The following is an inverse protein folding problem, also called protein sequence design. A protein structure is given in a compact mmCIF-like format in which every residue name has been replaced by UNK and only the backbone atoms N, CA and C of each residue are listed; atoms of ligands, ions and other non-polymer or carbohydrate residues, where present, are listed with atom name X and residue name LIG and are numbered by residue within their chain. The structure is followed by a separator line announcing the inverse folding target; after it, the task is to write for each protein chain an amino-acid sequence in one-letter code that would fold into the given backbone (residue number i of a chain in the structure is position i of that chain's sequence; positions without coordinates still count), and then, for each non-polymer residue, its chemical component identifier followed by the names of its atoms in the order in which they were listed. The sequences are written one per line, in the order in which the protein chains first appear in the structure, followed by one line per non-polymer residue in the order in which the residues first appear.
data_IF_808817947073
#
_entry.id   IF_808817947073
#
_cell.length_a   1.000
_cell.length_b   1.000
_cell.length_c   1.000
_cell.angle_alpha   90.00
_cell.angle_beta   90.00
_cell.angle_gamma   90.00
#
_symmetry.space_group_name_H-M   'P 1'
#
loop_
_entity.id
_entity.type
_entity.pdbx_description
1 polymer ?
#
# COMPACT_ATOMS: atom_id res chain seq x y z
N UNK A 1 17.59 -94.09 4.60
CA UNK A 1 19.05 -94.64 4.38
C UNK A 1 19.55 -93.62 3.05
N UNK A 2 20.51 -92.59 3.38
CA UNK A 2 21.22 -91.62 2.47
C UNK A 2 20.45 -90.86 1.50
N UNK A 3 20.93 -89.81 1.34
CA UNK A 3 21.86 -88.38 1.84
C UNK A 3 22.11 -87.65 0.44
N UNK A 4 22.03 -86.21 0.65
CA UNK A 4 22.47 -84.78 0.15
C UNK A 4 22.74 -84.96 -1.56
N UNK A 5 22.37 -83.65 -1.45
CA UNK A 5 23.31 -82.37 -2.01
C UNK A 5 22.49 -81.39 -3.07
N UNK A 6 23.74 -80.08 -2.10
CA UNK A 6 23.13 -78.70 -2.81
C UNK A 6 24.28 -78.19 -3.46
N UNK A 7 23.97 -77.30 -4.94
CA UNK A 7 24.74 -76.00 -4.89
C UNK A 7 24.49 -75.15 -5.79
N UNK A 8 23.77 -73.56 -6.30
CA UNK A 8 24.46 -72.31 -6.80
C UNK A 8 24.73 -72.16 -7.62
N UNK A 9 24.20 -71.15 -8.76
CA UNK A 9 24.18 -69.99 -9.15
C UNK A 9 25.42 -70.05 -10.75
N UNK A 10 25.71 -69.38 -11.65
CA UNK A 10 24.90 -67.88 -12.32
C UNK A 10 24.75 -67.66 -13.66
N UNK A 11 24.03 -66.81 -14.39
CA UNK A 11 24.48 -65.87 -15.25
C UNK A 11 23.78 -64.77 -15.61
N UNK A 12 23.78 -63.06 -15.24
CA UNK A 12 23.66 -61.89 -16.25
C UNK A 12 23.58 -61.78 -17.70
N UNK A 13 23.01 -61.36 -18.32
CA UNK A 13 22.91 -61.32 -19.44
C UNK A 13 21.66 -60.34 -20.16
N UNK A 14 21.07 -59.45 -20.09
CA UNK A 14 19.86 -58.60 -20.46
C UNK A 14 20.09 -57.45 -20.57
N UNK A 15 21.29 -56.56 -20.97
CA UNK A 15 21.42 -55.54 -22.08
C UNK A 15 20.88 -54.05 -21.56
N UNK A 16 21.50 -52.82 -21.52
CA UNK A 16 21.44 -51.45 -21.12
C UNK A 16 21.07 -51.47 -22.80
N UNK A 17 20.52 -51.72 -23.33
CA UNK A 17 19.78 -50.74 -24.45
C UNK A 17 18.09 -51.12 -24.07
N UNK A 18 17.76 -51.88 -23.08
CA UNK A 18 16.26 -51.94 -22.40
C UNK A 18 16.26 -50.45 -22.11
N UNK A 19 17.37 -50.10 -20.84
CA UNK A 19 17.60 -48.53 -20.34
C UNK A 19 16.92 -47.31 -21.06
N UNK A 20 17.43 -47.34 -22.29
CA UNK A 20 17.81 -46.11 -23.30
C UNK A 20 16.35 -45.88 -24.24
N UNK A 21 15.66 -46.86 -24.11
CA UNK A 21 14.18 -46.69 -24.72
C UNK A 21 13.56 -46.26 -23.90
N UNK A 22 13.37 -47.22 -22.41
CA UNK A 22 12.65 -46.28 -21.59
C UNK A 22 12.65 -44.87 -20.98
N UNK A 23 13.88 -44.28 -20.99
CA UNK A 23 14.15 -42.86 -21.16
C UNK A 23 13.66 -41.77 -22.31
N UNK A 24 13.12 -42.59 -23.24
CA UNK A 24 12.74 -41.63 -24.02
C UNK A 24 10.96 -41.39 -24.31
N UNK A 25 10.53 -42.57 -23.31
CA UNK A 25 8.94 -42.52 -23.16
C UNK A 25 8.98 -41.69 -21.76
N UNK A 26 9.50 -41.29 -21.03
CA UNK A 26 9.78 -40.63 -20.01
C UNK A 26 9.30 -38.83 -20.06
N UNK A 27 9.60 -38.21 -21.08
CA UNK A 27 9.74 -37.06 -21.59
C UNK A 27 8.39 -36.32 -22.38
N UNK A 28 7.00 -37.17 -22.21
CA UNK A 28 5.82 -36.31 -22.98
C UNK A 28 4.86 -37.33 -23.06
N UNK A 29 4.87 -37.42 -21.51
CA UNK A 29 2.83 -37.68 -20.93
C UNK A 29 2.32 -36.72 -20.41
N UNK A 30 0.95 -35.71 -20.94
CA UNK A 30 -0.11 -35.13 -20.12
C UNK A 30 -0.33 -35.77 -18.68
N UNK A 31 -0.66 -34.70 -17.89
CA UNK A 31 -0.79 -35.40 -16.62
C UNK A 31 -2.45 -36.52 -16.60
N UNK A 32 -2.02 -37.46 -16.31
CA UNK A 32 -2.89 -38.77 -15.91
C UNK A 32 -3.38 -38.58 -14.91
N UNK A 33 -5.36 -38.14 -14.88
CA UNK A 33 -5.95 -37.67 -13.80
C UNK A 33 -6.45 -39.47 -13.31
N UNK A 34 -6.07 -39.98 -12.31
CA UNK A 34 -6.05 -41.02 -12.14
C UNK A 34 -8.20 -41.49 -11.48
N UNK A 35 -8.79 -40.33 -11.90
CA UNK A 35 -10.29 -40.67 -11.43
C UNK A 35 -11.03 -39.48 -12.15
N UNK A 36 -12.31 -39.37 -12.91
CA UNK A 36 -13.73 -38.58 -12.42
C UNK A 36 -13.26 -37.36 -11.62
N UNK A 37 -13.34 -37.92 -10.63
CA UNK A 37 -13.27 -37.15 -9.64
C UNK A 37 -12.04 -35.93 -9.16
N UNK A 38 -10.77 -36.44 -9.87
CA UNK A 38 -9.46 -35.50 -9.84
C UNK A 38 -9.81 -34.73 -11.03
N UNK A 39 -10.09 -34.47 -12.50
CA UNK A 39 -10.48 -33.93 -13.05
C UNK A 39 -11.23 -32.90 -13.09
N UNK A 40 -12.77 -33.17 -11.72
CA UNK A 40 -13.44 -32.38 -12.04
C UNK A 40 -12.92 -31.34 -10.65
N UNK A 41 -11.71 -31.66 -9.67
CA UNK A 41 -11.37 -30.82 -8.32
C UNK A 41 -10.51 -29.96 -9.07
N UNK A 42 -10.09 -30.48 -10.74
CA UNK A 42 -8.47 -29.51 -11.50
C UNK A 42 -9.48 -28.83 -11.66
N UNK A 43 -10.65 -28.82 -12.98
CA UNK A 43 -11.35 -27.84 -13.05
C UNK A 43 -12.14 -26.81 -12.35
N UNK A 44 -12.67 -27.56 -11.13
CA UNK A 44 -13.00 -26.44 -10.34
C UNK A 44 -12.11 -25.65 -9.36
N UNK A 45 -10.94 -26.39 -9.72
CA UNK A 45 -10.06 -25.31 -9.27
C UNK A 45 -9.30 -24.43 -9.82
N UNK A 46 -9.07 -24.35 -11.15
CA UNK A 46 -8.92 -23.35 -12.45
C UNK A 46 -10.08 -23.01 -12.53
N UNK A 47 -11.46 -22.66 -12.51
CA UNK A 47 -12.42 -22.14 -12.81
C UNK A 47 -12.93 -21.25 -11.20
N UNK A 48 -12.02 -21.70 -9.90
CA UNK A 48 -11.68 -21.33 -8.82
C UNK A 48 -10.99 -20.06 -9.10
N UNK A 49 -9.40 -20.21 -9.58
CA UNK A 49 -8.77 -19.94 -10.00
C UNK A 49 -8.92 -18.28 -11.16
N UNK A 50 -9.71 -18.85 -11.80
CA UNK A 50 -10.09 -17.79 -12.64
C UNK A 50 -11.53 -16.90 -12.53
N UNK A 51 -12.20 -17.40 -11.44
CA UNK A 51 -13.52 -16.23 -10.49
C UNK A 51 -12.00 -15.58 -9.81
N UNK A 52 -11.33 -15.97 -8.62
CA UNK A 52 -10.41 -15.28 -8.17
C UNK A 52 -9.72 -14.40 -8.47
N UNK A 53 -8.63 -14.53 -10.09
CA UNK A 53 -8.46 -13.45 -10.92
C UNK A 53 -9.46 -12.63 -11.49
N UNK A 54 -10.62 -12.85 -11.71
CA UNK A 54 -11.95 -12.25 -12.24
C UNK A 54 -12.44 -11.14 -10.89
N UNK A 55 -12.61 -11.73 -9.61
CA UNK A 55 -12.42 -10.91 -8.36
C UNK A 55 -10.97 -10.06 -8.13
N UNK A 56 -10.25 -10.48 -8.05
CA UNK A 56 -9.24 -9.93 -8.17
C UNK A 56 -8.74 -8.91 -9.01
N UNK A 57 -9.49 -8.82 -10.09
CA UNK A 57 -9.30 -7.81 -11.04
C UNK A 57 -10.33 -6.20 -10.79
N UNK A 58 -10.65 -6.77 -9.76
CA UNK A 58 -11.98 -5.22 -8.95
C UNK A 58 -11.60 -5.22 -7.48
N UNK A 59 -10.20 -6.06 -7.05
CA UNK A 59 -9.17 -5.07 -6.14
C UNK A 59 -7.93 -4.64 -6.02
N UNK A 60 -8.04 -3.42 -5.96
CA UNK A 60 -6.66 -2.48 -6.08
C UNK A 60 -5.69 -2.63 -5.43
N UNK A 61 -5.18 -3.46 -4.63
CA UNK A 61 -3.99 -4.55 -4.13
C UNK A 61 -4.19 -5.84 -3.66
N UNK A 62 -3.10 -6.57 -4.66
CA UNK A 62 -2.86 -7.92 -4.49
C UNK A 62 -2.79 -8.17 -3.54
N UNK A 63 -3.42 -8.91 -2.80
CA UNK A 63 -3.37 -9.89 -1.76
C UNK A 63 -1.49 -10.07 -1.21
N UNK A 64 -0.90 -10.08 0.14
CA UNK A 64 0.60 -10.53 -0.15
C UNK A 64 0.26 -11.49 -0.31
N UNK A 65 1.35 -12.67 -0.25
CA UNK A 65 1.30 -14.18 -0.08
C UNK A 65 1.44 -14.40 1.34
N UNK A 66 0.51 -15.13 1.77
CA UNK A 66 0.59 -15.55 3.15
C UNK A 66 2.07 -16.98 3.18
N UNK A 67 2.25 -16.92 4.03
CA UNK A 67 3.77 -17.71 4.51
C UNK A 67 3.41 -18.70 3.99
N UNK A 68 2.29 -19.98 4.04
CA UNK A 68 1.94 -20.89 3.57
C UNK A 68 1.83 -20.88 1.73
N UNK A 69 1.38 -19.97 0.93
CA UNK A 69 1.44 -19.89 -0.06
C UNK A 69 2.91 -19.80 -0.87
N UNK A 70 3.94 -18.60 -0.06
CA UNK A 70 4.51 -18.28 -0.34
C UNK A 70 5.55 -19.73 -0.44
N UNK A 71 5.55 -20.74 0.72
CA UNK A 71 6.15 -22.36 0.78
C UNK A 71 5.80 -22.97 -0.64
N UNK A 72 4.37 -23.03 -0.76
CA UNK A 72 3.84 -23.59 -1.86
C UNK A 72 4.36 -23.18 -3.09
N UNK A 73 4.54 -21.65 -3.53
CA UNK A 73 4.80 -21.52 -4.41
C UNK A 73 6.60 -21.42 -4.62
N UNK A 74 7.65 -21.63 -3.60
CA UNK A 74 8.51 -21.92 -3.77
C UNK A 74 8.81 -23.44 -4.08
N UNK A 75 8.22 -24.23 -3.65
CA UNK A 75 8.37 -25.44 -3.95
C UNK A 75 7.89 -26.05 -5.61
N UNK A 76 6.71 -25.07 -6.00
CA UNK A 76 6.31 -25.64 -7.24
C UNK A 76 7.63 -24.70 -8.51
N UNK A 77 9.12 -24.64 -8.22
CA UNK A 77 9.69 -24.31 -8.91
C UNK A 77 9.72 -23.11 -10.07
N UNK A 78 9.41 -22.54 -9.52
CA UNK A 78 8.83 -21.20 -10.47
C UNK A 78 10.26 -20.50 -10.66
N UNK A 79 10.41 -19.70 -11.70
CA UNK A 79 11.93 -19.22 -12.28
C UNK A 79 12.32 -18.03 -11.68
N UNK A 80 13.13 -17.91 -10.13
CA UNK A 80 13.39 -16.94 -9.73
C UNK A 80 13.09 -15.44 -10.01
N UNK A 81 13.85 -15.26 -11.29
CA UNK A 81 14.04 -14.24 -12.38
C UNK A 81 12.96 -13.74 -12.76
N UNK A 82 12.09 -14.56 -13.26
CA UNK A 82 10.47 -14.64 -13.49
C UNK A 82 9.41 -13.97 -12.72
N UNK A 83 9.65 -14.22 -10.92
CA UNK A 83 9.06 -13.82 -9.92
C UNK A 83 9.57 -12.40 -9.35
N UNK A 84 10.79 -12.03 -9.59
CA UNK A 84 11.73 -11.15 -8.98
C UNK A 84 11.10 -10.18 -9.99
N UNK A 85 10.91 -10.31 -11.73
CA UNK A 85 11.13 -9.17 -12.55
C UNK A 85 9.06 -8.70 -12.34
N UNK A 86 8.58 -10.25 -12.11
CA UNK A 86 7.15 -9.80 -11.89
C UNK A 86 6.94 -8.73 -10.38
N UNK A 87 7.31 -9.18 -9.60
CA UNK A 87 7.28 -8.31 -8.24
C UNK A 87 7.51 -6.47 -8.41
N UNK A 88 9.07 -6.52 -9.05
CA UNK A 88 9.29 -5.36 -9.86
C UNK A 88 8.36 -4.59 -10.13
N UNK A 89 7.51 -4.94 -11.55
CA UNK A 89 6.55 -4.49 -12.51
C UNK A 89 5.73 -4.23 -11.15
N UNK A 90 5.01 -4.88 -10.16
CA UNK A 90 4.11 -4.56 -9.64
C UNK A 90 4.48 -3.34 -8.14
N UNK A 91 5.93 -3.66 -7.89
CA UNK A 91 5.94 -2.00 -7.16
C UNK A 91 6.42 -0.94 -7.77
N UNK A 92 6.46 -1.11 -9.19
CA UNK A 92 6.49 0.30 -9.89
C UNK A 92 5.27 0.69 -10.36
N UNK A 93 4.23 -0.48 -10.43
CA UNK A 93 2.50 -0.11 -10.65
C UNK A 93 2.38 0.69 -9.70
N UNK A 94 2.63 0.09 -8.12
CA UNK A 94 2.43 1.20 -7.04
C UNK A 94 3.04 2.42 -6.48
N UNK A 95 3.85 2.51 -7.10
CA UNK A 95 4.69 3.88 -6.75
C UNK A 95 4.08 4.74 -8.06
N UNK A 96 3.60 4.98 -8.83
CA UNK A 96 3.11 5.20 -10.04
C UNK A 96 1.35 5.75 -9.62
N UNK A 97 0.94 5.67 -8.18
CA UNK A 97 -0.59 5.61 -7.97
C UNK A 97 -0.12 7.24 -7.14
N UNK A 98 -1.23 8.03 -7.71
CA UNK A 98 -0.78 9.05 -6.78
C UNK A 98 -0.97 9.15 -5.66
N UNK A 99 -0.67 9.88 -4.59
CA UNK A 99 -1.19 10.10 -3.26
C UNK A 99 -3.17 10.13 -3.09
N UNK A 100 -3.77 10.69 -3.28
CA UNK A 100 -5.36 10.30 -3.31
C UNK A 100 -6.09 9.17 -4.11
N UNK A 101 -5.11 8.10 -4.66
CA UNK A 101 -5.60 6.93 -5.54
C UNK A 101 -6.56 6.60 -5.02
N UNK A 102 -7.03 6.31 -3.57
CA UNK A 102 -7.87 5.03 -2.81
C UNK A 102 -9.22 6.29 -2.64
N UNK A 103 -8.86 7.85 -2.86
CA UNK A 103 -9.82 8.53 -3.19
C UNK A 103 -10.56 8.47 -4.28
N UNK A 104 -9.77 8.34 -5.29
CA UNK A 104 -10.53 8.35 -6.70
C UNK A 104 -11.13 7.13 -7.13
N UNK A 105 -10.52 5.93 -6.58
CA UNK A 105 -11.29 4.67 -6.69
C UNK A 105 -12.42 4.50 -6.03
N UNK A 106 -11.85 4.98 -4.73
CA UNK A 106 -13.65 4.49 -3.90
C UNK A 106 -14.75 5.38 -4.75
N UNK A 107 -14.19 6.96 -5.35
CA UNK A 107 -15.42 7.36 -5.99
C UNK A 107 -15.68 6.92 -7.37
N UNK A 108 -14.84 6.18 -7.91
CA UNK A 108 -15.18 5.04 -9.45
C UNK A 108 -16.26 4.17 -8.65
N UNK A 109 -15.80 3.07 -7.14
CA UNK A 109 -17.20 2.39 -7.29
C UNK A 109 -18.24 3.06 -6.93
N UNK A 110 -18.60 4.14 -6.24
CA UNK A 110 -19.58 4.80 -5.85
C UNK A 110 -20.46 5.33 -7.15
N UNK A 111 -19.69 6.07 -8.16
CA UNK A 111 -20.30 6.57 -9.28
C UNK A 111 -20.67 5.12 -10.60
N UNK A 112 -20.06 3.64 -10.32
CA UNK A 112 -20.68 1.96 -11.02
C UNK A 112 -21.97 1.85 -9.91
N UNK A 113 -21.89 1.91 -8.73
CA UNK A 113 -22.88 1.66 -7.88
C UNK A 113 -24.43 2.68 -8.36
N UNK A 114 -24.25 3.96 -8.66
CA UNK A 114 -25.28 4.66 -8.84
C UNK A 114 -25.32 4.57 -10.17
N UNK A 115 -24.70 4.39 -11.11
CA UNK A 115 -24.72 4.12 -12.63
C UNK A 115 -25.77 2.80 -12.94
N UNK A 116 -25.38 1.84 -12.17
CA UNK A 116 -26.12 0.31 -12.09
C UNK A 116 -27.73 0.51 -11.25
N UNK A 117 -27.40 1.07 -10.29
CA UNK A 117 -29.01 1.09 -9.42
C UNK A 117 -29.16 2.51 -8.74
N UNK A 118 -29.72 3.59 -9.71
CA UNK A 118 -29.38 4.69 -8.94
C UNK A 118 -30.08 5.42 -8.02
N UNK A 119 -31.53 4.87 -7.60
CA UNK A 119 -32.14 4.63 -5.93
C UNK A 119 -31.54 4.03 -4.77
N UNK A 120 -31.49 3.17 -5.40
CA UNK A 120 -30.20 1.75 -4.16
C UNK A 120 -29.35 2.41 -3.93
N UNK A 121 -28.15 3.05 -4.85
CA UNK A 121 -26.69 3.46 -4.58
C UNK A 121 -26.78 4.51 -3.55
N UNK A 122 -27.83 5.49 -3.59
CA UNK A 122 -27.81 6.77 -2.99
C UNK A 122 -27.01 7.35 -1.87
N UNK A 123 -28.13 6.31 -0.95
CA UNK A 123 -27.38 6.05 0.61
C UNK A 123 -26.02 6.28 0.61
N UNK A 124 -25.40 5.12 -0.08
CA UNK A 124 -23.70 4.76 -0.51
C UNK A 124 -22.92 6.22 -0.43
N UNK A 125 -23.78 6.51 -1.55
CA UNK A 125 -22.96 7.64 -1.96
C UNK A 125 -22.93 9.62 -1.29
N UNK A 126 -24.08 9.63 -0.24
CA UNK A 126 -24.43 10.05 0.57
C UNK A 126 -23.19 10.05 1.82
N UNK A 127 -23.23 8.88 1.98
CA UNK A 127 -22.44 8.52 3.32
C UNK A 127 -20.78 8.49 2.86
N UNK A 128 -20.31 8.04 1.64
CA UNK A 128 -19.14 8.08 1.03
C UNK A 128 -18.24 10.07 1.00
N UNK A 129 -19.11 10.30 0.67
CA UNK A 129 -18.99 12.10 0.26
C UNK A 129 -19.29 12.55 1.98
N UNK A 130 -20.14 12.28 2.87
CA UNK A 130 -20.10 12.92 4.15
C UNK A 130 -18.60 12.42 5.15
N UNK A 131 -18.17 11.27 4.46
CA UNK A 131 -17.09 10.26 4.82
C UNK A 131 -15.69 11.54 4.75
N UNK A 132 -15.71 11.73 3.41
CA UNK A 132 -14.59 12.29 3.06
C UNK A 132 -14.68 13.75 3.35
N UNK A 133 -15.67 14.33 3.75
CA UNK A 133 -15.72 15.91 4.04
C UNK A 133 -15.37 15.74 5.31
N UNK A 134 -15.51 14.99 6.67
CA UNK A 134 -15.43 14.65 7.79
C UNK A 134 -13.82 14.09 7.67
N UNK A 135 -13.23 13.67 6.86
CA UNK A 135 -11.56 13.40 6.49
C UNK A 135 -11.10 14.23 6.67
N UNK A 136 -11.53 15.27 5.93
CA UNK A 136 -10.61 16.64 5.26
C UNK A 136 -10.08 17.52 6.89
N UNK A 137 -8.97 18.13 6.22
CA UNK A 137 -8.53 19.33 7.50
C UNK A 137 -9.68 20.64 7.25
N UNK A 138 -9.95 21.01 8.39
CA UNK A 138 -10.52 22.26 8.59
C UNK A 138 -9.79 23.51 8.12
N UNK A 139 -10.56 23.95 7.40
CA UNK A 139 -9.47 24.79 6.24
C UNK A 139 -9.10 26.24 7.68
N UNK A 140 -9.73 26.81 9.04
CA UNK A 140 -8.36 27.08 9.91
C UNK A 140 -7.22 26.54 10.51
N UNK A 141 -7.15 24.81 10.23
CA UNK A 141 -5.98 24.36 10.54
C UNK A 141 -4.76 24.44 9.49
N UNK A 142 -5.26 25.01 8.18
CA UNK A 142 -4.44 25.37 7.36
C UNK A 142 -3.53 26.39 7.24
N UNK A 143 -4.13 27.43 8.19
CA UNK A 143 -3.70 28.59 8.20
C UNK A 143 -2.63 29.34 8.92
N UNK A 144 -2.42 28.15 10.27
CA UNK A 144 -1.92 28.27 11.10
C UNK A 144 0.40 28.68 10.70
N UNK A 145 0.58 28.07 9.74
CA UNK A 145 1.60 28.43 9.46
C UNK A 145 1.87 29.82 8.57
N UNK A 146 0.71 29.82 7.52
CA UNK A 146 0.76 31.51 6.90
C UNK A 146 0.62 32.54 7.95
N UNK A 147 -0.21 32.06 8.86
CA UNK A 147 -0.55 33.40 9.56
C UNK A 147 0.65 33.87 10.60
N UNK A 148 1.44 32.81 11.43
CA UNK A 148 2.86 32.73 11.54
C UNK A 148 4.11 33.63 10.91
N UNK A 149 3.52 32.94 9.75
CA UNK A 149 4.96 33.80 8.91
C UNK A 149 5.10 34.94 8.13
N UNK A 150 2.93 35.57 8.33
CA UNK A 150 2.75 36.67 7.80
C UNK A 150 2.92 37.64 9.11
N UNK A 151 3.06 37.49 10.61
CA UNK A 151 3.30 38.11 11.46
C UNK A 151 4.72 37.86 11.72
N UNK A 152 5.61 36.94 11.07
CA UNK A 152 6.87 37.03 11.25
C UNK A 152 7.09 38.56 10.27
N UNK A 153 6.64 37.89 8.65
CA UNK A 153 7.06 39.38 7.99
C UNK A 153 6.86 40.74 8.19
N UNK A 154 5.62 41.32 8.70
CA UNK A 154 5.35 42.13 8.95
C UNK A 154 6.20 42.31 10.54
N UNK A 155 7.05 41.99 11.45
CA UNK A 155 7.89 42.04 12.12
C UNK A 155 9.05 42.73 11.61
N UNK A 156 9.72 41.71 10.73
CA UNK A 156 10.54 41.89 10.12
C UNK A 156 10.52 43.61 8.94
N UNK A 157 9.40 43.60 8.69
CA UNK A 157 9.60 45.34 8.18
C UNK A 157 9.25 46.17 9.25
N UNK A 158 8.68 45.57 10.18
CA UNK A 158 9.07 47.08 11.56
C UNK A 158 10.02 47.41 11.84
N UNK A 159 10.78 46.57 11.92
CA UNK A 159 12.15 46.42 12.88
C UNK A 159 12.96 47.13 11.80
N UNK A 160 12.55 47.09 10.01
CA UNK A 160 14.06 47.62 9.10
C UNK A 160 13.21 48.83 8.86
N UNK A 161 11.95 49.55 9.20
CA UNK A 161 11.53 50.56 9.44
C UNK A 161 12.08 51.83 10.26
N UNK A 162 12.43 50.84 11.22
CA UNK A 162 13.09 51.56 12.77
C UNK A 162 14.57 52.15 12.32
N UNK A 163 15.61 51.05 11.58
CA UNK A 163 16.73 51.79 11.33
C UNK A 163 16.70 52.72 10.10
N UNK A 164 15.53 52.95 9.33
CA UNK A 164 15.37 54.13 8.25
C UNK A 164 15.18 55.74 9.44
N UNK A 165 14.49 55.18 10.47
CA UNK A 165 13.69 56.88 11.17
C UNK A 165 14.71 56.34 12.77
N UNK A 166 15.43 57.39 12.14
CA UNK A 166 16.15 57.97 13.81
C UNK A 166 15.26 58.17 15.04
N UNK A 167 15.30 57.44 16.10
CA UNK A 167 14.64 58.05 17.34
C UNK A 167 13.83 57.29 17.36
N UNK A 168 13.16 56.43 16.74
CA UNK A 168 12.01 55.07 16.43
C UNK A 168 12.82 53.65 17.12
N UNK A 169 12.13 53.69 18.29
CA UNK A 169 12.25 52.10 18.93
C UNK A 169 11.47 50.32 19.23
N UNK A 170 11.50 49.80 19.12
CA UNK A 170 10.55 48.75 19.32
C UNK A 170 10.94 48.36 20.90
N UNK A 171 10.44 48.46 21.56
CA UNK A 171 10.75 47.64 22.65
C UNK A 171 11.06 45.98 22.65
N UNK A 172 11.54 45.53 24.25
CA UNK A 172 11.36 44.23 24.12
C UNK A 172 10.53 43.81 24.81
N UNK A 173 9.25 44.10 25.42
CA UNK A 173 7.85 43.60 25.17
C UNK A 173 7.18 43.58 24.36
N UNK A 174 7.67 44.55 22.97
CA UNK A 174 6.71 44.43 22.14
C UNK A 174 7.27 43.14 20.90
N UNK A 175 8.31 43.41 20.95
CA UNK A 175 9.42 42.15 20.46
C UNK A 175 8.77 40.63 20.39
N UNK A 176 8.79 40.63 22.21
CA UNK A 176 8.24 39.18 23.00
C UNK A 176 6.87 38.95 22.14
N UNK A 177 5.80 40.55 22.25
CA UNK A 177 4.62 40.01 21.95
C UNK A 177 4.09 39.38 20.17
N UNK A 178 5.39 39.91 19.82
CA UNK A 178 5.32 39.80 18.14
C UNK A 178 5.77 38.01 18.12
N UNK A 179 6.72 37.87 18.56
CA UNK A 179 7.14 36.74 18.92
C UNK A 179 6.03 35.52 19.41
N UNK A 180 5.75 36.31 20.64
CA UNK A 180 4.32 34.90 20.82
C UNK A 180 2.98 34.78 20.16
N UNK A 181 2.83 35.88 19.87
CA UNK A 181 1.90 35.89 18.23
C UNK A 181 1.86 34.84 17.16
N UNK A 182 3.39 34.93 16.61
CA UNK A 182 4.21 34.71 15.43
C UNK A 182 3.83 32.80 16.34
N UNK A 183 4.53 32.56 17.02
CA UNK A 183 4.40 31.18 18.14
C UNK A 183 2.84 30.84 18.33
N UNK A 184 1.96 30.94 18.67
CA UNK A 184 0.73 31.00 19.01
C UNK A 184 0.27 30.51 17.64
N UNK A 185 0.50 30.89 16.61
CA UNK A 185 -0.46 30.80 15.11
C UNK A 185 0.35 29.64 14.84
N UNK A 186 1.91 29.53 14.92
CA UNK A 186 2.53 28.09 14.28
C UNK A 186 2.00 26.60 15.61
N UNK A 187 1.53 27.45 16.56
CA UNK A 187 0.74 25.75 17.44
C UNK A 187 -0.30 26.04 17.28
N UNK A 188 -1.06 26.55 16.47
CA UNK A 188 -2.69 26.57 16.25
C UNK A 188 -2.61 24.97 15.52
N UNK A 189 -2.21 24.46 14.25
CA UNK A 189 -2.12 22.84 14.05
C UNK A 189 -0.75 22.44 13.65
N UNK A 190 -0.10 21.43 14.41
CA UNK A 190 1.05 21.08 14.76
C UNK A 190 1.12 20.62 13.14
N UNK A 191 2.18 21.44 11.66
CA UNK A 191 2.16 20.47 10.81
C UNK A 191 2.77 19.03 10.52
N UNK A 192 1.93 18.08 9.72
CA UNK A 192 2.35 16.51 9.57
C UNK A 192 4.29 16.73 9.84
N UNK A 193 4.54 17.60 8.91
CA UNK A 193 6.05 17.51 8.88
C UNK A 193 7.05 17.42 10.00
N UNK A 194 6.26 18.19 11.10
CA UNK A 194 6.88 18.51 12.35
C UNK A 194 6.36 17.29 13.55
N UNK A 195 5.10 16.62 12.85
CA UNK A 195 4.57 15.04 13.56
C UNK A 195 5.32 14.03 13.22
N UNK A 196 6.43 14.55 12.15
CA UNK A 196 7.11 13.08 11.45
C UNK A 196 8.14 13.16 12.24
N UNK A 197 8.38 15.09 12.06
CA UNK A 197 10.55 15.01 13.10
C UNK A 197 10.02 14.46 14.72
N UNK A 198 8.88 14.50 15.49
CA UNK A 198 8.97 14.29 16.96
C UNK A 198 9.20 12.57 16.53
N UNK A 199 7.97 12.66 16.18
CA UNK A 199 8.48 10.41 15.91
C UNK A 199 9.42 9.98 15.52
N UNK A 200 10.50 10.74 14.89
CA UNK A 200 11.59 10.08 14.57
C UNK A 200 12.70 10.15 15.94
N UNK A 201 12.08 11.14 16.56
CA UNK A 201 13.01 11.25 17.82
C UNK A 201 13.39 9.43 18.75
N UNK A 202 12.18 8.95 18.45
CA UNK A 202 11.79 7.82 19.33
C UNK A 202 13.32 6.90 18.96
N UNK A 203 13.32 5.79 20.40
CA UNK A 203 14.94 5.44 20.02
C UNK A 203 14.86 4.49 19.17
N UNK A 204 15.96 3.83 18.42
CA UNK A 204 15.95 2.26 17.53
C UNK A 204 15.36 1.84 18.10
N UNK A 205 14.68 1.06 17.85
CA UNK A 205 14.52 -0.49 18.28
C UNK A 205 13.10 -0.40 19.02
N UNK A 206 13.05 1.14 19.60
CA UNK A 206 11.61 0.75 20.59
C UNK A 206 9.72 1.23 20.00
N UNK A 207 9.07 0.22 20.07
CA UNK A 207 7.78 0.47 19.46
C UNK A 207 7.45 2.10 18.98
N UNK A 208 7.24 2.67 18.25
CA UNK A 208 6.73 4.29 18.08
C UNK A 208 5.15 4.29 19.16
N UNK A 209 5.38 5.69 19.59
CA UNK A 209 3.94 6.01 20.35
C UNK A 209 2.58 5.89 19.70
N UNK A 210 2.02 4.67 20.01
CA UNK A 210 0.78 4.37 18.98
C UNK A 210 -0.34 5.80 19.22
N UNK A 211 -0.49 6.62 20.23
CA UNK A 211 -1.07 7.93 19.94
C UNK A 211 -0.70 8.67 18.95
N UNK A 212 0.40 9.45 19.09
CA UNK A 212 1.33 10.08 18.15
C UNK A 212 1.16 9.55 16.34
N UNK A 213 1.45 8.45 16.20
CA UNK A 213 1.69 7.32 14.92
C UNK A 213 -0.12 7.66 14.27
N UNK A 214 -0.93 7.44 15.37
CA UNK A 214 -2.60 7.81 15.16
C UNK A 214 -2.99 9.20 14.82
N UNK A 215 -2.22 9.83 15.56
CA UNK A 215 -2.65 11.65 15.55
C UNK A 215 -1.85 11.60 13.92
N UNK A 216 -0.64 11.00 13.37
CA UNK A 216 0.02 11.72 12.65
C UNK A 216 -0.47 11.17 11.04
N UNK A 217 -0.87 9.46 11.18
CA UNK A 217 -1.83 8.90 10.26
C UNK A 217 -3.33 9.54 9.61
N UNK A 218 -3.78 10.48 10.88
CA UNK A 218 -5.24 11.63 10.59
C UNK A 218 -4.54 12.54 9.85
N UNK A 219 -3.48 13.08 10.30
CA UNK A 219 -3.76 14.47 9.86
C UNK A 219 -3.03 14.09 7.86
N UNK A 220 -2.35 12.86 7.93
CA UNK A 220 -1.78 12.51 6.19
C UNK A 220 -3.31 12.35 5.55
N UNK A 221 -3.85 11.30 6.16
CA UNK A 221 -5.40 11.14 5.24
C UNK A 221 -6.00 12.49 5.20
N UNK A 222 -6.06 13.14 6.06
CA UNK A 222 -6.68 14.58 5.80
C UNK A 222 -6.07 15.79 4.96
N UNK A 223 -4.74 15.90 4.84
CA UNK A 223 -4.52 16.57 3.86
C UNK A 223 -4.72 16.15 2.37
N UNK A 224 -4.41 14.67 2.47
CA UNK A 224 -4.88 13.66 1.49
C UNK A 224 -6.18 13.95 1.07
N UNK A 225 -7.08 14.34 1.80
CA UNK A 225 -8.66 14.13 1.28
C UNK A 225 -9.00 15.69 0.79
N UNK A 226 -8.05 16.82 1.55
CA UNK A 226 -8.17 18.07 0.77
C UNK A 226 -7.25 18.56 -0.45
N UNK A 227 -6.15 17.44 -0.69
CA UNK A 227 -5.27 17.54 -1.86
C UNK A 227 -7.05 16.83 -2.93
N UNK A 228 -7.31 15.97 -2.24
CA UNK A 228 -7.94 15.32 -3.86
C UNK A 228 -9.36 16.35 -4.09
N UNK A 229 -9.94 17.27 -3.13
CA UNK A 229 -10.93 17.97 -3.01
C UNK A 229 -10.39 19.12 -4.02
N UNK A 230 -9.17 19.50 -4.05
CA UNK A 230 -8.81 20.54 -4.64
C UNK A 230 -8.40 20.21 -6.09
N UNK A 231 -8.25 19.11 -6.74
CA UNK A 231 -7.97 18.87 -7.72
C UNK A 231 -9.15 18.22 -8.62
N UNK A 232 -10.37 17.77 -7.89
CA UNK A 232 -11.53 17.79 -8.16
C UNK A 232 -12.31 19.24 -8.71
N UNK A 233 -12.06 20.07 -7.67
CA UNK A 233 -12.42 21.46 -7.92
C UNK A 233 -11.72 22.30 -9.34
N UNK A 234 -10.27 21.90 -9.17
CA UNK A 234 -9.51 22.41 -10.44
C UNK A 234 -10.24 21.49 -12.02
N UNK A 235 -10.95 20.64 -11.67
CA UNK A 235 -10.91 19.57 -13.36
C UNK A 235 -12.63 20.03 -13.78
N UNK A 236 -13.33 21.12 -12.87
CA UNK A 236 -14.45 21.28 -13.15
C UNK A 236 -14.68 22.76 -14.22
#
# INVERSE_FOLDING_TARGET
MSLFSLNRRTDESMTAKNQFLKRLQARHSPPIFSSKHQADIAAFRQQMALLLDNMNAWLPLPATLTPEQRQTLHQQALSPQAFIGATQQQIERLDRLPPDWRIHYSRQLVEQAEALWPEQAKPLAQQWLRQLNAASIPAENLNGWHQGMTTLQNLSDRLNGLDQQKGKYMTVSELKSVVFSAMQSFNQSLPAEEQLRALSENAAGEPLPAAASSQLEMHLKQLTAGYAELKRKASK
#
